data_IF_653573083410
#
_entry.id   IF_653573083410
#
_cell.length_a   1.000
_cell.length_b   1.000
_cell.length_c   1.000
_cell.angle_alpha   90.00
_cell.angle_beta   90.00
_cell.angle_gamma   90.00
#
_symmetry.space_group_name_H-M   'P 1'
#
loop_
_entity.id
_entity.type
_entity.pdbx_description
1 polymer ?
#
# COMPACT_ATOMS: atom_id res chain seq x y z
N UNK A 1 -27.35 2.76 -11.72
CA UNK A 1 -27.29 2.98 -10.62
C UNK A 1 -25.91 1.59 -10.97
N UNK A 2 -24.98 1.49 -10.53
CA UNK A 2 -23.97 0.18 -10.77
C UNK A 2 -24.74 -0.86 -9.61
N UNK A 3 -24.49 -2.04 -10.77
CA UNK A 3 -24.87 -3.13 -9.85
C UNK A 3 -24.24 -3.73 -9.24
N UNK A 4 -23.24 -3.22 -8.18
CA UNK A 4 -22.15 -3.57 -7.19
C UNK A 4 -21.91 -2.98 -6.30
N UNK A 5 -21.55 -3.54 -4.78
CA UNK A 5 -20.95 -2.91 -4.20
C UNK A 5 -19.70 -2.29 -4.20
N UNK A 6 -20.11 -0.82 -3.56
CA UNK A 6 -18.69 -0.06 -3.93
C UNK A 6 -17.65 -0.72 -2.94
N UNK A 7 -16.37 -0.94 -3.17
CA UNK A 7 -15.43 -1.15 -2.49
C UNK A 7 -14.51 -0.12 -1.81
N UNK A 8 -13.97 -0.10 -0.61
CA UNK A 8 -12.78 0.81 -0.15
C UNK A 8 -11.98 1.00 -0.97
N UNK A 9 -11.19 1.71 -1.50
CA UNK A 9 -9.96 1.57 -2.45
C UNK A 9 -8.74 2.36 -1.62
N UNK A 10 -7.17 1.47 -1.72
CA UNK A 10 -6.73 1.59 -0.67
C UNK A 10 -5.55 1.85 -1.17
N UNK A 11 -5.16 2.96 -1.57
CA UNK A 11 -3.59 2.99 -2.48
C UNK A 11 -2.72 2.71 -1.54
N UNK A 12 -1.32 1.42 -2.23
CA UNK A 12 -0.35 1.60 -1.62
C UNK A 12 1.07 1.95 -2.50
N UNK A 13 2.01 2.84 -1.60
CA UNK A 13 2.82 3.82 -2.28
C UNK A 13 4.27 3.46 -1.55
N UNK A 14 5.33 3.87 -1.70
CA UNK A 14 6.09 4.07 -1.55
C UNK A 14 7.53 3.53 -2.45
N UNK A 15 8.93 3.71 -2.14
CA UNK A 15 9.92 4.08 -2.94
C UNK A 15 10.09 2.39 -3.07
N UNK A 16 10.95 1.85 -4.30
CA UNK A 16 11.28 0.49 -4.81
C UNK A 16 12.05 -0.34 -3.99
N UNK A 17 11.39 -1.52 -3.57
CA UNK A 17 11.90 -2.35 -2.70
C UNK A 17 11.52 -2.30 -1.22
N UNK A 18 10.32 -0.97 -0.63
CA UNK A 18 10.14 -0.84 0.48
C UNK A 18 9.36 -1.91 1.25
N UNK A 19 8.57 -2.38 0.73
CA UNK A 19 8.21 -4.04 1.07
C UNK A 19 6.43 -3.73 0.59
N UNK A 20 6.07 -2.86 -0.27
CA UNK A 20 4.80 -2.83 -0.94
C UNK A 20 3.98 -4.08 -1.03
N UNK A 21 4.49 -4.89 -2.12
CA UNK A 21 3.59 -6.19 -2.15
C UNK A 21 4.39 -7.19 -0.95
N UNK A 22 5.11 -7.13 0.32
CA UNK A 22 4.96 -7.82 1.37
C UNK A 22 4.21 -7.39 2.29
N UNK A 23 3.37 -5.84 2.46
CA UNK A 23 2.91 -5.40 2.90
C UNK A 23 1.10 -6.15 2.34
N UNK A 24 1.46 -6.02 0.75
CA UNK A 24 -0.28 -6.73 0.33
C UNK A 24 -0.38 -7.77 0.51
N UNK A 25 0.79 -9.33 0.48
CA UNK A 25 0.52 -10.71 0.51
C UNK A 25 0.32 -10.48 2.27
N UNK A 26 0.71 -9.84 3.40
CA UNK A 26 0.46 -10.37 4.78
C UNK A 26 -1.15 -9.77 5.41
N UNK A 27 -1.59 -8.57 4.33
CA UNK A 27 -2.76 -7.72 4.66
C UNK A 27 -3.94 -8.70 3.98
N UNK A 28 -3.69 -9.66 2.55
CA UNK A 28 -4.58 -9.86 2.21
C UNK A 28 -4.34 -11.95 3.12
N UNK A 29 -3.84 -12.27 3.42
CA UNK A 29 -3.35 -13.69 3.83
C UNK A 29 -4.63 -13.52 5.45
N UNK A 30 -4.35 -12.24 6.33
CA UNK A 30 -4.91 -11.76 7.63
C UNK A 30 -6.31 -11.63 6.98
N UNK A 31 -6.71 -10.98 6.44
CA UNK A 31 -8.03 -10.04 6.15
C UNK A 31 -8.94 -10.96 5.05
N UNK A 32 -8.28 -11.30 4.76
CA UNK A 32 -9.76 -12.52 3.33
C UNK A 32 -10.94 -13.53 4.32
N UNK A 33 -10.28 -13.70 5.26
CA UNK A 33 -11.45 -15.01 5.48
C UNK A 33 -12.90 -14.35 6.42
N UNK A 34 -12.55 -12.14 6.27
CA UNK A 34 -13.31 -11.70 6.93
C UNK A 34 -14.06 -11.00 6.02
N UNK A 35 -13.39 -10.47 4.79
CA UNK A 35 -13.11 -9.35 3.79
C UNK A 35 -13.24 -9.58 2.35
N UNK A 36 -14.35 -8.95 1.60
CA UNK A 36 -14.11 -9.56 0.10
C UNK A 36 -12.92 -9.19 -0.54
N UNK A 37 -11.81 -9.31 -0.95
CA UNK A 37 -10.43 -8.48 -1.24
C UNK A 37 -10.10 -8.82 -2.35
N UNK A 38 -9.20 -7.58 -3.12
CA UNK A 38 -8.66 -7.79 -4.70
C UNK A 38 -7.50 -6.97 -4.91
N UNK A 39 -7.13 -7.23 -5.85
CA UNK A 39 -5.37 -6.60 -5.62
C UNK A 39 -5.16 -5.86 -6.83
N UNK A 40 -5.21 -4.63 -7.25
CA UNK A 40 -4.47 -4.26 -8.51
C UNK A 40 -2.98 -3.92 -8.57
N UNK A 41 -1.80 -5.01 -8.98
CA UNK A 41 -0.91 -4.13 -8.86
C UNK A 41 0.26 -3.53 -10.05
N UNK A 42 0.56 -2.68 -9.93
CA UNK A 42 1.59 -1.85 -11.02
C UNK A 42 3.16 -1.81 -11.11
N UNK A 43 3.62 -2.61 -12.06
CA UNK A 43 4.37 -2.06 -12.71
C UNK A 43 4.93 -1.64 -13.99
N UNK A 44 6.27 -1.23 -14.33
CA UNK A 44 6.53 0.03 -15.24
C UNK A 44 6.75 -1.10 -16.68
N UNK A 45 7.27 -2.61 -16.09
CA UNK A 45 7.73 -3.22 -17.63
C UNK A 45 7.12 -4.76 -17.08
N UNK A 46 6.62 -4.83 -16.16
CA UNK A 46 6.84 -6.73 -15.89
C UNK A 46 5.22 -6.96 -15.12
N UNK A 47 4.67 -7.82 -14.79
CA UNK A 47 3.46 -8.27 -14.01
C UNK A 47 4.34 -9.39 -12.57
N UNK A 48 5.07 -8.80 -12.25
CA UNK A 48 6.04 -9.45 -11.77
C UNK A 48 5.36 -9.46 -10.07
N UNK A 49 4.88 -8.66 -9.50
CA UNK A 49 4.40 -8.05 -7.93
C UNK A 49 2.91 -9.00 -8.37
N UNK A 50 1.89 -9.37 -9.15
CA UNK A 50 1.03 -9.86 -9.86
C UNK A 50 1.25 -11.22 -9.17
N UNK A 51 2.31 -12.01 -10.30
CA UNK A 51 2.60 -13.16 -9.70
C UNK A 51 2.93 -13.57 -8.50
N UNK A 52 4.20 -12.55 -7.48
CA UNK A 52 4.42 -13.18 -6.68
C UNK A 52 2.90 -13.32 -5.71
N UNK A 53 2.03 -12.18 -5.90
CA UNK A 53 1.03 -12.24 -4.93
C UNK A 53 0.27 -12.99 -5.03
N UNK A 54 0.28 -13.79 -6.30
CA UNK A 54 -0.63 -15.05 -6.98
C UNK A 54 0.11 -16.26 -6.24
N UNK A 55 1.31 -16.28 -6.38
CA UNK A 55 2.28 -18.03 -5.80
C UNK A 55 2.20 -17.77 -4.55
N UNK A 56 2.16 -16.39 -3.79
CA UNK A 56 2.43 -16.61 -2.35
C UNK A 56 1.00 -17.17 -1.93
N UNK A 57 -0.27 -17.63 -2.86
CA UNK A 57 -1.43 -17.84 -2.11
C UNK A 57 -2.07 -16.66 -1.33
N UNK A 58 -1.76 -15.07 -1.96
CA UNK A 58 -2.20 -14.19 -1.23
C UNK A 58 -3.59 -14.13 -0.76
N UNK A 59 -4.72 -13.96 -2.49
CA UNK A 59 -5.84 -14.20 -3.27
C UNK A 59 -5.73 -15.06 -3.87
N UNK A 60 -6.98 -15.89 -4.34
CA UNK A 60 -7.60 -16.77 -5.94
C UNK A 60 -6.94 -15.98 -7.00
N UNK A 61 -6.32 -16.42 -7.87
CA UNK A 61 -5.75 -15.93 -8.93
C UNK A 61 -6.60 -14.68 -9.69
N UNK A 62 -8.06 -15.05 -10.08
CA UNK A 62 -9.10 -14.02 -10.50
C UNK A 62 -9.13 -12.59 -9.77
N UNK A 63 -8.61 -12.53 -8.66
CA UNK A 63 -8.68 -11.87 -7.81
C UNK A 63 -7.30 -10.56 -7.78
N UNK A 64 -6.20 -11.09 -8.37
CA UNK A 64 -5.17 -10.00 -8.41
C UNK A 64 -5.17 -9.94 -10.14
N UNK A 65 -5.13 -8.60 -9.84
CA UNK A 65 -5.18 -7.79 -11.49
C UNK A 65 -3.40 -7.19 -11.97
N UNK A 66 -2.77 -7.36 -12.95
CA UNK A 66 -1.38 -6.82 -12.89
C UNK A 66 -1.59 -6.06 -13.83
N UNK A 67 -1.12 -4.54 -13.71
CA UNK A 67 -1.17 -3.38 -15.10
C UNK A 67 0.39 -3.16 -15.22
N UNK A 68 0.20 -2.83 -16.46
CA UNK A 68 1.84 -2.31 -17.03
C UNK A 68 1.72 -1.02 -17.47
N UNK A 69 2.43 -0.60 -16.90
CA UNK A 69 2.25 1.15 -16.43
C UNK A 69 2.73 1.33 -18.02
N UNK A 70 3.90 1.32 -18.51
CA UNK A 70 4.71 1.83 -19.72
C UNK A 70 5.60 2.82 -18.90
N UNK A 71 5.23 3.44 -18.07
CA UNK A 71 5.94 4.66 -17.78
C UNK A 71 6.26 5.18 -16.21
N UNK A 72 6.27 6.62 -15.65
CA UNK A 72 6.32 6.71 -14.31
C UNK A 72 5.54 5.88 -13.85
N UNK A 73 5.25 5.24 -12.54
CA UNK A 73 4.52 5.15 -12.04
C UNK A 73 3.61 6.16 -10.92
N UNK A 74 3.84 7.83 -10.86
CA UNK A 74 2.78 8.48 -10.27
C UNK A 74 2.05 8.54 -11.29
N UNK A 75 2.66 9.05 -12.86
CA UNK A 75 1.21 8.87 -13.87
C UNK A 75 0.52 8.16 -13.67
N UNK A 76 0.29 6.47 -13.41
CA UNK A 76 -0.94 5.71 -13.64
C UNK A 76 -1.81 5.77 -11.99
N UNK A 77 -0.92 6.47 -10.76
CA UNK A 77 -1.85 6.95 -9.88
C UNK A 77 -2.42 8.02 -9.55
N UNK A 78 -1.92 8.82 -10.34
CA UNK A 78 -2.18 10.21 -9.99
C UNK A 78 -2.68 11.27 -11.40
N UNK A 79 -1.58 11.54 -12.38
CA UNK A 79 -1.97 12.15 -13.47
C UNK A 79 -2.58 11.50 -14.61
N UNK A 80 -2.75 10.43 -14.62
CA UNK A 80 -3.81 9.57 -15.45
C UNK A 80 -4.18 7.81 -15.05
N UNK A 81 -4.88 8.19 -14.31
CA UNK A 81 -5.21 6.87 -13.30
C UNK A 81 -6.34 6.00 -14.06
N UNK A 82 -6.81 6.36 -15.41
CA UNK A 82 -7.06 6.38 -16.16
C UNK A 82 -7.44 3.87 -16.53
N UNK A 83 -6.39 3.58 -16.77
CA UNK A 83 -5.88 2.34 -16.43
C UNK A 83 -6.48 1.33 -15.21
N UNK A 84 -5.92 2.18 -13.74
CA UNK A 84 -6.65 1.34 -12.73
C UNK A 84 -7.73 1.76 -12.33
N UNK A 85 -8.49 3.25 -12.64
CA UNK A 85 -9.86 2.99 -12.76
C UNK A 85 -10.32 2.07 -12.99
N UNK A 86 -9.94 1.53 -14.65
CA UNK A 86 -10.78 0.53 -15.39
C UNK A 86 -10.22 -0.83 -14.80
N UNK A 87 -9.62 -0.72 -13.68
CA UNK A 87 -9.33 -2.18 -13.80
C UNK A 87 -9.65 -2.82 -12.36
N UNK A 88 -9.70 -1.50 -11.60
CA UNK A 88 -10.58 -1.46 -10.44
C UNK A 88 -12.17 -1.78 -10.63
N UNK A 89 -12.98 -1.20 -11.70
CA UNK A 89 -14.02 -1.20 -12.32
C UNK A 89 -14.38 -2.52 -12.61
N UNK A 90 -13.23 -3.45 -13.33
CA UNK A 90 -13.66 -4.28 -13.70
C UNK A 90 -13.62 -5.63 -12.97
N UNK A 91 -13.03 -5.74 -11.48
CA UNK A 91 -13.13 -6.24 -10.99
C UNK A 91 -14.37 -6.15 -9.54
N UNK A 92 -14.71 -4.55 -9.50
CA UNK A 92 -16.12 -4.11 -9.16
C UNK A 92 -17.37 -5.15 -9.40
N UNK A 93 -17.21 -5.07 -10.63
CA UNK A 93 -18.46 -5.86 -11.61
C UNK A 93 -18.39 -7.25 -11.37
N UNK A 94 -16.87 -7.67 -11.61
CA UNK A 94 -17.14 -9.01 -12.18
C UNK A 94 -17.47 -9.79 -10.61
N UNK A 95 -17.02 -9.28 -9.29
CA UNK A 95 -17.14 -10.11 -7.82
C UNK A 95 -18.25 -9.47 -7.47
N UNK A 96 -18.81 -8.31 -7.86
CA UNK A 96 -20.35 -7.30 -6.89
C UNK A 96 -20.33 -7.53 -5.33
N UNK A 97 -19.40 -8.18 -4.72
CA UNK A 97 -19.92 -7.72 -3.46
C UNK A 97 -17.86 -7.61 -2.33
N UNK A 98 -17.07 -7.07 -3.25
CA UNK A 98 -15.95 -6.14 -2.94
C UNK A 98 -16.13 -5.54 -1.91
N UNK A 99 -15.08 -5.52 -0.94
CA UNK A 99 -14.95 -4.69 0.64
C UNK A 99 -14.33 -3.50 0.17
N UNK A 100 -13.05 -4.51 0.06
CA UNK A 100 -11.99 -3.55 -0.21
C UNK A 100 -11.20 -3.87 -1.68
N UNK A 101 -10.85 -3.04 -2.20
CA UNK A 101 -9.41 -3.35 -3.57
C UNK A 101 -8.59 -2.32 -2.45
N UNK A 102 -7.24 -3.00 -3.12
CA UNK A 102 -5.75 -2.41 -2.93
C UNK A 102 -5.30 -1.95 -4.54
N UNK A 103 -4.48 -1.06 -4.22
CA UNK A 103 -3.66 -0.80 -5.76
C UNK A 103 -2.37 -0.64 -5.13
N UNK A 104 -1.44 -1.49 -5.96
CA UNK A 104 0.19 -1.17 -5.32
C UNK A 104 0.42 -0.25 -6.77
N UNK A 105 1.19 0.77 -6.16
CA UNK A 105 1.83 1.86 -7.22
C UNK A 105 3.60 1.18 -7.16
N UNK A 106 3.89 1.04 -8.77
CA UNK A 106 4.84 1.01 -8.99
C UNK A 106 6.02 1.68 -7.66
N UNK A 107 7.71 1.24 -7.39
CA UNK A 107 7.94 1.40 -6.57
C UNK A 107 8.69 3.20 -7.47
N UNK A 108 8.43 4.08 -6.45
CA UNK A 108 8.37 5.81 -7.31
C UNK A 108 9.55 6.41 -5.99
N UNK A 109 9.90 7.66 -6.34
CA UNK A 109 10.53 8.65 -5.71
C UNK A 109 9.64 9.23 -4.76
N UNK A 110 9.69 10.03 -3.43
CA UNK A 110 9.36 10.42 -2.57
C UNK A 110 8.06 11.64 -2.57
N UNK A 111 8.03 12.23 -3.63
CA UNK A 111 6.98 12.85 -4.12
C UNK A 111 5.30 12.36 -5.02
N UNK A 112 5.72 11.12 -4.82
CA UNK A 112 4.51 10.09 -5.23
C UNK A 112 3.58 10.21 -3.96
N UNK A 113 2.14 10.58 -4.75
CA UNK A 113 0.50 10.06 -4.17
C UNK A 113 -0.14 9.34 -4.87
N UNK A 114 -1.21 9.10 -4.38
CA UNK A 114 -2.01 8.71 -5.34
C UNK A 114 -3.54 10.02 -5.54
N UNK A 115 -4.03 10.39 -6.67
CA UNK A 115 -5.09 10.56 -6.36
C UNK A 115 -6.36 10.37 -6.07
N UNK A 116 -6.96 11.57 -5.35
CA UNK A 116 -8.25 11.15 -4.52
C UNK A 116 -9.23 10.58 -5.08
N UNK A 117 -9.38 10.20 -6.72
CA UNK A 117 -9.76 9.65 -7.70
C UNK A 117 -9.82 8.29 -7.71
N UNK A 118 -9.04 8.08 -7.45
CA UNK A 118 -8.08 6.08 -7.55
C UNK A 118 -8.29 5.53 -5.79
N UNK A 119 -7.92 6.14 -4.63
CA UNK A 119 -7.43 6.31 -3.47
C UNK A 119 -8.16 6.73 -2.49
N UNK A 120 -9.09 6.04 -1.84
CA UNK A 120 -9.92 6.43 -0.33
C UNK A 120 -9.60 6.65 0.80
N UNK A 121 -7.89 5.67 0.70
CA UNK A 121 -7.36 5.70 1.76
C UNK A 121 -5.76 5.44 0.83
N UNK A 122 -4.93 6.28 1.86
CA UNK A 122 -3.22 6.12 1.51
C UNK A 122 -2.55 5.19 2.42
N UNK A 123 -1.50 4.64 2.06
CA UNK A 123 -0.75 3.83 2.96
C UNK A 123 0.63 4.44 2.31
N UNK A 124 1.82 4.53 2.82
CA UNK A 124 2.84 5.17 2.21
C UNK A 124 3.91 4.18 2.64
N UNK A 125 4.91 3.17 2.41
CA UNK A 125 5.42 2.69 3.09
C UNK A 125 7.33 2.94 2.87
N UNK A 126 8.21 3.51 3.48
CA UNK A 126 9.62 3.66 3.42
C UNK A 126 10.12 2.65 4.01
N UNK A 127 11.09 2.11 3.92
CA UNK A 127 12.04 1.38 4.79
C UNK A 127 13.40 1.83 5.61
N UNK A 128 13.73 1.25 6.71
CA UNK A 128 15.08 1.84 7.54
C UNK A 128 16.51 1.67 7.08
N UNK A 129 16.45 0.59 6.16
CA UNK A 129 17.47 -0.07 4.94
C UNK A 129 17.73 1.57 3.82
N UNK A 130 16.39 2.19 3.31
CA UNK A 130 16.88 3.13 2.58
C UNK A 130 17.40 4.18 3.75
N UNK A 131 17.32 4.23 5.13
CA UNK A 131 17.63 5.01 5.67
C UNK A 131 17.66 6.31 6.61
N UNK A 132 18.58 6.17 7.52
CA UNK A 132 17.83 7.05 8.77
C UNK A 132 17.04 8.25 8.63
N UNK A 133 17.64 9.26 7.78
CA UNK A 133 17.06 10.52 7.34
C UNK A 133 16.11 10.41 6.86
N UNK A 134 15.64 9.47 6.22
CA UNK A 134 14.58 9.28 4.89
C UNK A 134 12.98 9.93 5.37
N UNK A 135 12.54 9.74 6.42
CA UNK A 135 11.47 10.60 7.35
C UNK A 135 11.97 12.27 7.21
N UNK A 136 12.99 12.85 7.54
CA UNK A 136 13.75 14.22 7.38
C UNK A 136 13.82 14.47 5.98
N UNK A 137 13.86 13.72 4.99
CA UNK A 137 13.69 14.20 3.41
C UNK A 137 12.33 14.50 2.99
N UNK A 138 10.67 14.28 3.73
CA UNK A 138 9.34 14.76 4.01
C UNK A 138 8.80 14.39 2.24
N UNK A 139 8.16 14.24 1.88
CA UNK A 139 7.20 14.74 0.63
C UNK A 139 6.23 14.30 1.02
N UNK A 140 4.68 13.90 0.05
CA UNK A 140 3.80 13.75 0.43
C UNK A 140 3.28 12.79 0.94
N UNK A 141 4.13 11.67 0.78
CA UNK A 141 3.89 10.18 1.26
C UNK A 141 4.31 10.18 2.33
N UNK A 142 5.36 10.85 2.80
CA UNK A 142 5.85 10.86 4.77
C UNK A 142 4.85 11.24 4.84
N UNK A 143 4.24 13.05 4.54
CA UNK A 143 3.63 13.83 5.52
C UNK A 143 2.05 13.97 5.49
N UNK A 144 1.77 13.34 4.48
CA UNK A 144 0.55 13.66 4.30
C UNK A 144 -0.78 12.20 3.91
N UNK A 145 -0.04 10.92 4.01
CA UNK A 145 -0.36 9.53 3.89
C UNK A 145 -1.41 9.82 4.95
N UNK A 146 -2.87 8.90 4.86
CA UNK A 146 -2.97 8.76 5.81
C UNK A 146 -2.78 7.43 7.16
N UNK A 147 -1.83 6.72 6.36
CA UNK A 147 -0.95 6.03 7.57
C UNK A 147 0.27 5.95 6.63
N UNK A 148 1.55 5.69 7.80
CA UNK A 148 2.87 5.82 7.08
C UNK A 148 3.46 4.36 7.26
N UNK A 149 3.76 3.23 6.90
CA UNK A 149 4.77 2.18 7.12
C UNK A 149 5.90 2.61 7.55
N UNK A 150 7.09 2.58 8.39
CA UNK A 150 8.69 2.20 8.51
C UNK A 150 8.79 0.69 8.91
N UNK A 151 9.01 0.29 7.64
CA UNK A 151 9.47 -1.33 7.53
C UNK A 151 10.83 -1.60 7.71
N UNK A 152 10.91 -2.75 8.01
CA UNK A 152 12.18 -3.27 7.90
C UNK A 152 13.10 -3.17 9.01
N UNK A 153 12.39 -2.78 10.57
CA UNK A 153 13.14 -2.41 11.42
C UNK A 153 13.90 -3.39 11.87
N UNK A 154 14.69 -4.42 11.55
CA UNK A 154 15.26 -5.26 11.99
C UNK A 154 16.44 -5.46 11.26
N UNK A 155 16.33 -4.32 9.85
CA UNK A 155 17.86 -4.35 9.43
C UNK A 155 18.59 -2.66 9.69
N UNK A 156 18.04 -2.14 10.96
CA UNK A 156 18.55 -0.86 11.62
C UNK A 156 20.15 -1.21 11.99
N UNK A 157 20.10 -2.02 12.13
CA UNK A 157 21.34 -2.40 12.93
C UNK A 157 22.50 -2.48 11.65
N UNK A 158 22.16 -3.10 11.03
CA UNK A 158 23.07 -3.20 9.76
C UNK A 158 23.39 -2.11 8.76
N UNK A 159 21.97 -1.10 8.76
CA UNK A 159 22.60 0.44 8.20
C UNK A 159 23.26 1.29 9.37
N UNK A 160 23.23 1.22 10.38
CA UNK A 160 23.53 2.39 11.17
C UNK A 160 22.37 3.38 11.67
N UNK A 161 20.93 2.92 11.56
CA UNK A 161 19.94 3.44 11.40
C UNK A 161 19.43 3.72 13.13
N UNK A 162 19.14 4.76 13.98
CA UNK A 162 18.50 4.39 15.03
C UNK A 162 17.03 4.75 14.71
N UNK A 163 16.42 3.81 15.38
CA UNK A 163 15.02 3.87 15.16
C UNK A 163 14.32 4.52 16.23
N UNK A 164 14.73 5.08 17.56
CA UNK A 164 14.75 6.46 17.86
C UNK A 164 14.57 7.31 17.19
N UNK A 165 15.25 7.62 16.43
CA UNK A 165 16.04 8.92 15.81
C UNK A 165 14.72 9.00 14.50
N UNK A 166 14.53 8.10 14.10
CA UNK A 166 13.76 7.92 12.71
C UNK A 166 11.88 8.54 13.19
N UNK A 167 11.95 7.52 14.59
CA UNK A 167 10.88 7.49 15.38
C UNK A 167 10.86 9.44 15.84
N UNK A 168 11.07 9.84 16.47
CA UNK A 168 11.45 11.01 16.72
C UNK A 168 11.50 12.06 15.79
N UNK A 169 11.58 12.43 14.17
CA UNK A 169 11.81 12.56 13.13
C UNK A 169 10.56 12.68 12.59
N UNK A 170 9.58 11.10 12.12
CA UNK A 170 8.45 10.90 11.72
C UNK A 170 7.34 11.93 12.55
N UNK A 171 7.71 11.66 13.99
CA UNK A 171 6.81 12.13 14.71
C UNK A 171 6.35 14.42 14.16
N UNK A 172 8.04 14.45 14.01
CA UNK A 172 7.98 15.78 13.69
C UNK A 172 7.31 16.00 12.09
N UNK A 173 7.61 15.34 11.53
CA UNK A 173 6.77 15.66 10.11
C UNK A 173 5.31 15.69 9.93
N UNK A 174 4.82 14.44 11.15
CA UNK A 174 3.21 13.90 10.44
C UNK A 174 2.33 14.64 11.42
N UNK A 175 3.15 14.85 13.04
CA UNK A 175 1.72 15.85 13.87
C UNK A 175 0.96 14.47 13.96
N UNK A 176 -0.23 14.61 14.49
CA UNK A 176 -1.19 13.66 14.75
C UNK A 176 -1.20 12.62 13.46
N UNK A 177 -0.65 12.95 12.91
CA UNK A 177 -1.23 11.57 11.46
C UNK A 177 -0.33 10.43 11.93
N UNK A 178 -1.00 9.42 12.08
CA UNK A 178 -0.36 7.69 12.49
C UNK A 178 0.38 7.27 11.61
N UNK A 179 1.00 6.22 11.81
CA UNK A 179 2.52 5.58 11.14
C UNK A 179 2.64 4.83 12.61
N UNK A 180 3.32 3.50 12.34
CA UNK A 180 3.97 2.14 12.70
C UNK A 180 5.16 1.79 11.87
N UNK A 181 6.12 1.49 12.63
CA UNK A 181 7.52 0.42 12.46
C UNK A 181 6.91 -0.92 12.33
N UNK A 182 7.09 -1.13 11.33
CA UNK A 182 6.95 -3.05 10.98
C UNK A 182 8.08 -3.87 10.69
N UNK A 183 8.03 -5.14 11.09
CA UNK A 183 8.86 -5.97 10.85
C UNK A 183 8.27 -6.69 10.12
N UNK A 184 7.40 -7.22 8.43
CA UNK A 184 6.92 -7.70 8.07
C UNK A 184 6.92 -9.35 7.82
N UNK A 185 8.58 -9.83 7.77
CA UNK A 185 9.14 -11.37 7.70
C UNK A 185 8.81 -11.68 8.80
N UNK A 186 8.37 -11.12 10.30
CA UNK A 186 7.60 -11.43 11.42
C UNK A 186 6.14 -11.35 11.91
N UNK A 187 5.60 -10.35 10.71
CA UNK A 187 4.29 -10.00 11.14
C UNK A 187 4.34 -8.82 12.01
N UNK A 188 5.08 -8.32 12.52
CA UNK A 188 5.31 -6.87 13.63
C UNK A 188 4.56 -5.77 13.38
N UNK A 189 3.69 -5.09 13.74
CA UNK A 189 3.08 -4.16 13.41
C UNK A 189 1.87 -3.90 12.32
N UNK A 190 1.25 -5.48 11.83
CA UNK A 190 0.72 -5.28 10.85
C UNK A 190 -0.99 -5.56 11.37
N UNK A 191 -0.93 -5.81 12.66
CA UNK A 191 -2.30 -6.21 13.39
C UNK A 191 -2.91 -4.10 13.38
N UNK A 192 -2.01 -3.42 13.89
CA UNK A 192 -2.24 -1.98 13.79
C UNK A 192 -2.49 -1.46 12.55
N UNK A 193 -2.01 -1.62 11.45
CA UNK A 193 -2.87 -1.68 10.27
C UNK A 193 -3.61 -2.33 9.52
N UNK A 194 -4.16 -3.54 10.28
CA UNK A 194 -5.23 -3.66 9.95
C UNK A 194 -6.67 -3.20 10.66
N UNK A 195 -6.08 -2.53 12.06
CA UNK A 195 -7.00 -2.12 12.84
C UNK A 195 -7.67 -0.71 12.38
N UNK A 196 -6.30 0.01 11.91
CA UNK A 196 -6.40 1.38 10.62
C UNK A 196 -7.39 1.17 9.97
N UNK A 197 -7.13 -0.09 9.05
CA UNK A 197 -8.29 -0.16 7.43
C UNK A 197 -9.52 -0.49 7.91
N UNK A 198 -9.58 -1.44 9.12
CA UNK A 198 -11.18 -1.60 9.68
C UNK A 198 -12.02 -0.70 10.07
N UNK A 199 -11.11 0.49 11.01
CA UNK A 199 -11.76 1.39 11.57
C UNK A 199 -11.93 2.91 10.85
N UNK A 200 -10.80 3.53 9.87
CA UNK A 200 -11.01 4.12 9.08
C UNK A 200 -11.51 4.27 7.77
N UNK A 201 -11.36 2.77 7.77
CA UNK A 201 -12.09 2.38 6.09
C UNK A 201 -13.81 2.37 6.43
N UNK A 202 -14.64 2.14 7.29
CA UNK A 202 -15.62 2.07 8.00
C UNK A 202 -15.91 0.35 6.91
N UNK A 203 -15.20 -0.18 7.55
CA UNK A 203 -15.52 -1.95 7.00
C UNK A 203 -16.43 -2.72 7.52
N UNK A 204 -17.49 -2.42 7.40
CA UNK A 204 -18.58 -2.73 8.15
C UNK A 204 -18.88 -4.48 9.01
N UNK A 205 -19.09 -4.11 9.98
CA UNK A 205 -19.55 -5.17 10.92
C UNK A 205 -20.68 -5.75 10.50
#
# INVERSE_FOLDING_TARGET
MNSYKHPLRVGVGGPVGSGKTALLEALCKAMRDTWQLAVVTNDIYTKEDQRILTEAGALAPERIVGVETGGCPHTAIREDASMNLAAVEALSEKFGNLDLIFVESGGDNLSATFSPELADLTIYVIDVAEGEKIPRKGGPGITKSDFLVINKTDLAPYVGASLEVMASDTQRMRGDRPWTFTNLKRGDGLSTIIAFLEDKGMLGK
#
